data_IF_551773068486
#
_entry.id   IF_551773068486
#
_cell.length_a   1.000
_cell.length_b   1.000
_cell.length_c   1.000
_cell.angle_alpha   90.00
_cell.angle_beta   90.00
_cell.angle_gamma   90.00
#
_symmetry.space_group_name_H-M   'P 1'
#
loop_
_entity.id
_entity.type
_entity.pdbx_description
1 polymer ?
#
# COMPACT_ATOMS: atom_id res chain seq x y z
N UNK A 1 -63.89 74.43 26.80
CA UNK A 1 -62.86 74.17 25.57
C UNK A 1 -62.55 72.93 25.85
N UNK A 2 -63.02 71.43 24.97
CA UNK A 2 -62.84 70.13 25.40
C UNK A 2 -62.66 69.51 23.77
N UNK A 3 -61.23 69.43 23.55
CA UNK A 3 -60.96 68.90 22.02
C UNK A 3 -60.98 67.31 22.32
N UNK A 4 -61.41 66.69 21.41
CA UNK A 4 -61.06 65.39 20.73
C UNK A 4 -59.67 64.99 19.91
N UNK A 5 -59.41 64.24 20.41
CA UNK A 5 -58.96 62.62 18.99
C UNK A 5 -57.60 62.05 19.65
N UNK A 6 -58.73 60.90 18.84
CA UNK A 6 -57.98 59.23 18.54
C UNK A 6 -56.24 59.05 18.76
N UNK A 7 -56.18 57.73 19.40
CA UNK A 7 -55.42 56.93 18.85
C UNK A 7 -54.44 56.72 18.18
N UNK A 8 -53.14 55.91 18.69
CA UNK A 8 -52.29 54.96 17.71
C UNK A 8 -51.37 54.24 18.92
N UNK A 9 -51.44 53.06 18.90
CA UNK A 9 -50.88 51.92 19.83
C UNK A 9 -49.86 51.75 18.80
N UNK A 10 -48.38 51.78 19.30
CA UNK A 10 -47.01 51.29 19.32
C UNK A 10 -47.20 49.48 19.46
N UNK A 11 -47.30 49.18 17.86
CA UNK A 11 -47.06 48.03 17.77
C UNK A 11 -45.52 47.69 17.03
N UNK A 12 -44.41 47.27 18.28
CA UNK A 12 -43.19 46.71 17.74
C UNK A 12 -43.01 45.00 17.30
N UNK A 13 -43.20 45.31 16.26
CA UNK A 13 -42.17 44.53 15.48
C UNK A 13 -41.09 43.99 15.37
N UNK A 14 -40.53 43.02 16.19
CA UNK A 14 -39.50 42.56 16.22
C UNK A 14 -39.00 41.78 14.96
N UNK A 15 -38.22 42.25 14.38
CA UNK A 15 -37.21 41.54 13.31
C UNK A 15 -36.17 40.54 13.44
N UNK A 16 -36.45 38.94 13.15
CA UNK A 16 -35.37 38.43 13.57
C UNK A 16 -34.96 37.62 12.17
N UNK A 17 -33.31 38.81 12.40
CA UNK A 17 -32.36 37.95 11.00
C UNK A 17 -31.85 37.18 11.27
N UNK A 18 -32.22 36.14 10.67
CA UNK A 18 -31.52 34.71 10.54
C UNK A 18 -30.25 35.27 9.93
N UNK A 19 -28.68 35.23 9.71
CA UNK A 19 -27.65 35.00 8.97
C UNK A 19 -27.38 33.61 9.34
N UNK A 20 -27.96 32.56 7.60
CA UNK A 20 -27.30 31.63 7.73
C UNK A 20 -25.99 31.75 7.26
N UNK A 21 -25.18 31.31 7.89
CA UNK A 21 -23.69 31.62 7.72
C UNK A 21 -23.50 29.57 7.15
N UNK A 22 -23.23 30.10 5.99
CA UNK A 22 -22.92 28.96 4.88
C UNK A 22 -21.67 28.02 5.66
N UNK A 23 -21.64 26.91 6.21
CA UNK A 23 -20.49 26.18 6.62
C UNK A 23 -19.37 25.85 5.04
N UNK A 24 -18.82 25.97 5.03
CA UNK A 24 -17.80 25.70 4.74
C UNK A 24 -17.49 24.07 3.88
N UNK A 25 -18.38 23.38 2.85
CA UNK A 25 -18.62 22.01 2.41
C UNK A 25 -16.72 21.41 2.37
N UNK A 26 -16.18 21.05 3.26
CA UNK A 26 -15.20 20.64 3.45
C UNK A 26 -14.94 18.99 2.88
N UNK A 27 -15.13 19.27 1.32
CA UNK A 27 -14.53 18.04 0.11
C UNK A 27 -13.25 17.15 0.69
N UNK A 28 -13.47 16.34 1.49
CA UNK A 28 -11.73 15.60 1.67
C UNK A 28 -12.44 14.46 0.83
N UNK A 29 -11.97 14.42 -0.71
CA UNK A 29 -11.63 12.95 -1.81
C UNK A 29 -10.22 13.45 -1.95
N UNK A 30 -9.32 12.76 -1.25
CA UNK A 30 -7.81 12.45 -2.13
C UNK A 30 -8.32 11.80 -3.09
N UNK A 31 -8.19 12.12 -4.43
CA UNK A 31 -8.47 11.59 -5.71
C UNK A 31 -7.37 10.75 -5.88
N UNK A 32 -7.11 9.42 -6.24
CA UNK A 32 -6.36 8.40 -6.20
C UNK A 32 -5.49 8.86 -7.18
N UNK A 33 -5.15 9.65 -8.21
CA UNK A 33 -4.12 10.77 -8.65
C UNK A 33 -3.14 11.80 -8.27
N UNK A 34 -3.83 11.72 -6.93
CA UNK A 34 -3.06 12.78 -5.75
C UNK A 34 -1.75 12.68 -5.17
N UNK A 35 -1.80 10.97 -4.92
CA UNK A 35 -0.78 10.76 -4.00
C UNK A 35 0.46 10.13 -4.99
N UNK A 36 1.54 10.38 -4.99
CA UNK A 36 2.40 10.53 -5.98
C UNK A 36 3.76 10.55 -5.27
N UNK A 37 4.81 10.61 -5.51
CA UNK A 37 6.42 10.75 -5.10
C UNK A 37 6.93 9.69 -3.93
N UNK A 38 6.03 8.66 -3.67
CA UNK A 38 6.21 7.95 -2.47
C UNK A 38 7.07 7.11 -2.56
N UNK A 39 7.24 6.52 -2.02
CA UNK A 39 8.70 5.43 -1.94
C UNK A 39 8.14 3.56 -2.45
N UNK A 40 8.82 3.00 -2.71
CA UNK A 40 8.02 1.65 -2.75
C UNK A 40 9.00 0.92 -2.07
N UNK A 41 7.83 0.00 -0.79
CA UNK A 41 8.85 -1.39 0.38
C UNK A 41 8.67 -2.19 -0.29
N UNK A 42 9.71 -2.72 -0.46
CA UNK A 42 9.74 -4.43 -0.74
C UNK A 42 9.03 -4.91 0.69
N UNK A 43 9.07 -6.10 0.50
CA UNK A 43 7.54 -6.78 1.89
C UNK A 43 8.48 -8.24 1.84
N UNK A 44 8.74 -9.03 2.67
CA UNK A 44 8.83 -10.39 3.18
C UNK A 44 7.42 -10.80 3.75
N UNK A 45 7.03 -11.73 2.80
CA UNK A 45 5.51 -12.18 2.95
C UNK A 45 5.61 -13.77 3.99
N UNK A 46 6.95 -14.46 3.94
CA UNK A 46 7.25 -15.40 5.01
C UNK A 46 7.87 -16.61 3.94
N UNK A 47 7.75 -17.65 4.89
CA UNK A 47 8.77 -18.50 4.03
C UNK A 47 7.47 -20.13 4.13
N UNK A 48 7.86 -21.37 2.92
CA UNK A 48 7.16 -22.43 2.87
C UNK A 48 8.47 -23.10 2.66
N UNK A 49 8.11 -24.66 3.18
CA UNK A 49 8.83 -25.82 3.17
C UNK A 49 8.50 -26.59 1.71
N UNK A 50 9.26 -26.95 0.91
CA UNK A 50 9.06 -28.02 -0.09
C UNK A 50 8.95 -29.47 0.46
N UNK A 51 8.33 -30.10 -0.49
CA UNK A 51 8.38 -31.61 -0.01
C UNK A 51 10.36 -32.53 -0.30
N UNK A 52 10.77 -31.84 -0.77
CA UNK A 52 12.52 -32.06 -0.86
C UNK A 52 13.40 -31.34 0.69
N UNK A 53 12.90 -31.13 0.99
CA UNK A 53 13.86 -30.18 2.75
C UNK A 53 13.96 -28.63 2.37
N UNK A 54 13.91 -28.29 1.23
CA UNK A 54 14.34 -27.12 0.61
C UNK A 54 12.87 -25.99 1.06
N UNK A 55 13.50 -24.43 1.03
CA UNK A 55 12.41 -23.69 1.14
C UNK A 55 12.24 -22.53 0.03
N UNK A 56 11.12 -21.96 -0.30
CA UNK A 56 10.84 -20.52 -1.09
C UNK A 56 10.39 -19.66 0.18
N UNK A 57 11.46 -18.56 -0.19
CA UNK A 57 11.16 -16.99 0.34
C UNK A 57 10.27 -16.41 -0.29
N UNK A 58 9.24 -16.03 -0.29
CA UNK A 58 8.04 -15.22 -0.36
C UNK A 58 8.30 -13.70 -0.48
N UNK A 59 7.90 -13.01 -1.34
CA UNK A 59 8.50 -11.42 -1.37
C UNK A 59 6.71 -11.14 -2.14
N UNK A 60 6.90 -9.78 -1.64
CA UNK A 60 5.93 -8.92 -2.62
C UNK A 60 6.32 -7.10 -2.46
N UNK A 61 5.73 -6.25 -2.34
CA UNK A 61 5.71 -4.76 -2.16
C UNK A 61 4.62 -4.26 -2.07
N UNK A 62 4.98 -3.06 -1.86
CA UNK A 62 3.35 -2.13 -1.26
C UNK A 62 4.27 -0.75 -2.16
N UNK A 63 3.91 -0.02 -3.55
CA UNK A 63 3.90 0.90 -4.13
C UNK A 63 2.70 2.02 -3.09
N UNK A 64 3.43 2.68 -2.88
CA UNK A 64 2.46 4.10 -1.91
C UNK A 64 2.23 4.99 -2.42
N UNK A 65 2.74 5.25 -3.91
CA UNK A 65 1.41 5.60 -4.64
C UNK A 65 0.46 4.89 -5.20
N UNK A 66 -0.77 6.34 -5.68
CA UNK A 66 -2.25 5.75 -6.04
C UNK A 66 -2.40 5.67 -7.26
N UNK A 67 -1.31 6.50 -8.05
CA UNK A 67 -1.54 6.27 -9.68
C UNK A 67 -0.18 6.91 -10.35
N UNK A 68 0.26 6.38 -9.86
CA UNK A 68 2.05 6.26 -10.30
C UNK A 68 3.04 4.68 -10.13
N UNK A 69 3.22 4.60 -11.50
CA UNK A 69 4.11 3.18 -11.65
C UNK A 69 5.65 3.38 -11.89
N UNK A 70 6.81 2.66 -10.97
CA UNK A 70 7.76 2.98 -10.79
C UNK A 70 8.26 1.83 -11.62
N UNK A 71 9.59 2.36 -12.21
CA UNK A 71 10.18 1.37 -13.35
C UNK A 71 11.67 1.43 -12.49
N UNK A 72 11.85 0.33 -11.98
CA UNK A 72 13.45 0.42 -11.52
C UNK A 72 14.00 -0.97 -11.59
N UNK A 73 15.33 -1.44 -13.01
CA UNK A 73 15.86 -2.40 -13.36
C UNK A 73 16.63 -2.90 -12.24
N UNK A 74 16.84 -4.12 -12.67
CA UNK A 74 17.56 -4.74 -11.85
C UNK A 74 19.38 -4.51 -11.54
N UNK A 75 19.72 -3.90 -10.21
CA UNK A 75 21.16 -3.21 -10.08
C UNK A 75 20.84 -2.67 -9.08
N UNK A 76 21.91 -1.42 -8.88
CA UNK A 76 22.11 -0.78 -7.17
C UNK A 76 20.97 -0.28 -6.63
N UNK A 77 19.65 0.06 -7.25
CA UNK A 77 18.87 0.19 -6.93
C UNK A 77 17.43 -0.67 -6.14
N UNK A 78 17.52 -2.11 -6.72
CA UNK A 78 16.90 -2.84 -7.39
C UNK A 78 17.85 -4.05 -6.49
N UNK A 79 18.43 -4.55 -5.85
CA UNK A 79 19.07 -5.90 -5.48
C UNK A 79 18.96 -6.63 -4.55
N UNK A 80 19.06 -8.21 -4.28
CA UNK A 80 18.96 -9.23 -3.73
C UNK A 80 20.00 -9.72 -3.40
N UNK A 81 20.36 -9.62 -1.79
CA UNK A 81 21.95 -10.62 -1.87
C UNK A 81 21.33 -11.54 -0.59
N UNK A 82 21.95 -12.90 -0.50
CA UNK A 82 23.37 -13.38 -1.22
C UNK A 82 22.67 -14.18 -2.58
N UNK A 83 24.25 -14.15 -3.25
CA UNK A 83 23.45 -14.94 -5.53
C UNK A 83 23.05 -13.72 -6.00
N UNK A 84 23.14 -12.25 -5.83
CA UNK A 84 22.68 -11.54 -6.00
C UNK A 84 23.58 -11.17 -7.74
N UNK A 85 22.73 -9.84 -8.10
CA UNK A 85 21.66 -8.82 -7.59
C UNK A 85 20.62 -9.61 -8.43
N UNK A 86 20.48 -10.53 -9.67
CA UNK A 86 19.41 -10.33 -10.05
C UNK A 86 18.74 -12.22 -9.59
N UNK A 87 17.65 -12.32 -8.42
CA UNK A 87 16.94 -13.53 -8.23
C UNK A 87 15.39 -13.40 -8.54
N UNK A 88 15.18 -13.16 -10.01
CA UNK A 88 13.86 -12.92 -10.59
C UNK A 88 13.05 -11.76 -9.64
N UNK A 89 13.32 -10.73 -9.26
CA UNK A 89 12.49 -9.68 -8.65
C UNK A 89 11.75 -8.70 -9.86
N UNK A 90 10.67 -8.11 -9.66
CA UNK A 90 10.22 -7.43 -10.64
C UNK A 90 10.91 -5.77 -10.93
N UNK A 91 10.80 -5.54 -11.82
CA UNK A 91 11.36 -4.58 -12.06
C UNK A 91 10.15 -3.34 -12.83
N UNK A 92 9.03 -3.45 -12.39
CA UNK A 92 7.89 -2.81 -12.94
C UNK A 92 6.82 -3.07 -11.47
N UNK A 93 7.03 -1.35 -11.17
CA UNK A 93 6.43 -1.16 -9.42
C UNK A 93 4.86 -0.78 -9.76
N UNK A 94 3.70 -1.75 -10.09
CA UNK A 94 2.13 -0.92 -10.26
C UNK A 94 1.80 -0.11 -8.86
N UNK A 95 1.12 0.82 -8.40
CA UNK A 95 0.23 1.11 -7.78
C UNK A 95 -0.28 0.24 -6.91
N UNK A 96 -0.25 0.06 -5.52
CA UNK A 96 -0.94 -0.51 -4.60
C UNK A 96 -0.13 -1.95 -4.31
N UNK A 97 -0.71 -2.42 -3.11
CA UNK A 97 0.10 -4.05 -2.60
C UNK A 97 0.36 -5.01 -3.76
N UNK A 98 1.64 -5.68 -4.06
CA UNK A 98 1.67 -6.82 -4.65
C UNK A 98 1.95 -8.17 -3.52
N UNK A 99 0.98 -8.77 -3.53
CA UNK A 99 1.41 -9.80 -2.13
C UNK A 99 1.41 -10.98 -2.30
N UNK A 100 2.37 -11.84 -2.20
CA UNK A 100 2.97 -12.96 -2.69
C UNK A 100 3.43 -13.10 -3.97
N UNK A 101 4.33 -11.98 -4.67
CA UNK A 101 4.37 -12.25 -6.16
C UNK A 101 5.33 -13.00 -6.59
N UNK A 102 6.14 -12.94 -5.85
CA UNK A 102 7.88 -13.86 -6.26
C UNK A 102 7.98 -15.02 -5.34
N UNK A 103 8.87 -15.75 -5.46
CA UNK A 103 10.05 -17.04 -4.35
C UNK A 103 11.00 -16.86 -5.39
N UNK A 104 11.85 -17.01 -3.99
CA UNK A 104 13.11 -17.53 -4.00
C UNK A 104 13.62 -18.82 -3.49
N UNK A 105 14.06 -19.85 -3.98
CA UNK A 105 14.61 -21.28 -3.36
C UNK A 105 15.33 -21.23 -2.58
N UNK A 106 15.35 -21.63 -1.49
CA UNK A 106 17.10 -21.72 -0.77
C UNK A 106 17.43 -23.08 -0.15
N UNK A 107 18.29 -23.63 -0.01
CA UNK A 107 18.70 -24.92 0.30
C UNK A 107 17.65 -25.37 1.50
N UNK A 108 17.99 -26.75 1.86
CA UNK A 108 17.24 -27.48 2.96
C UNK A 108 18.62 -26.82 4.14
N UNK A 109 19.75 -26.78 4.02
CA UNK A 109 20.88 -26.04 5.41
C UNK A 109 20.82 -24.44 5.14
N UNK A 110 19.69 -23.79 4.26
CA UNK A 110 19.81 -22.19 4.94
C UNK A 110 19.92 -21.90 5.88
N UNK A 111 19.46 -22.27 7.02
CA UNK A 111 19.43 -22.30 8.39
C UNK A 111 19.16 -21.05 8.92
N UNK A 112 19.89 -20.14 9.80
CA UNK A 112 19.52 -18.93 10.28
C UNK A 112 20.48 -18.04 9.21
N UNK A 113 20.48 -18.24 8.63
CA UNK A 113 20.72 -17.25 7.07
C UNK A 113 19.61 -16.35 6.94
N UNK A 114 19.85 -15.13 5.93
CA UNK A 114 19.15 -14.01 5.11
C UNK A 114 19.60 -13.46 4.13
N UNK A 115 17.83 -13.36 3.37
CA UNK A 115 18.30 -12.61 2.00
C UNK A 115 17.69 -11.87 2.02
N UNK A 116 18.20 -10.56 1.59
CA UNK A 116 17.88 -9.35 1.88
C UNK A 116 17.79 -8.86 0.24
N UNK A 117 16.60 -8.37 0.02
CA UNK A 117 16.04 -7.31 -0.78
C UNK A 117 15.47 -5.75 -0.64
N UNK A 118 16.46 -5.58 -1.79
CA UNK A 118 16.58 -3.58 -1.29
C UNK A 118 16.62 -3.09 -2.17
N UNK A 119 15.57 -1.91 -2.20
CA UNK A 119 15.08 -1.02 -3.02
C UNK A 119 15.22 0.39 -2.91
N UNK A 120 16.10 0.94 -3.64
CA UNK A 120 15.86 2.36 -4.07
C UNK A 120 14.75 2.99 -5.07
N UNK A 121 13.85 4.09 -3.86
CA UNK A 121 13.07 4.57 -4.88
C UNK A 121 12.71 6.06 -4.58
N UNK A 122 12.61 7.12 -5.39
CA UNK A 122 12.80 8.21 -5.27
C UNK A 122 13.18 9.15 -3.71
N UNK A 123 15.03 8.38 -4.07
CA UNK A 123 15.64 8.90 -2.92
C UNK A 123 15.61 8.03 -1.44
N UNK A 124 14.68 6.78 -1.34
CA UNK A 124 14.53 6.58 0.06
C UNK A 124 15.13 4.84 -0.60
N UNK A 125 15.91 4.15 0.38
CA UNK A 125 15.97 3.02 0.52
C UNK A 125 15.58 2.10 1.58
N UNK A 126 14.33 1.08 1.29
CA UNK A 126 13.42 0.28 1.71
C UNK A 126 14.80 -1.40 2.04
N UNK A 127 14.23 -2.61 2.99
CA UNK A 127 14.67 -3.21 2.53
C UNK A 127 13.67 -4.52 3.58
N UNK A 128 13.38 -5.50 2.66
CA UNK A 128 12.83 -6.54 3.37
C UNK A 128 14.00 -7.77 3.84
N UNK A 129 14.28 -8.43 4.77
CA UNK A 129 14.73 -8.87 5.64
C UNK A 129 14.17 -10.81 5.27
N UNK A 130 14.44 -11.84 4.79
CA UNK A 130 13.85 -13.32 4.87
C UNK A 130 14.35 -14.47 5.63
N UNK A 131 13.90 -14.74 6.38
CA UNK A 131 14.21 -15.74 7.18
C UNK A 131 14.05 -17.21 7.82
N UNK A 132 14.11 -18.09 7.91
CA UNK A 132 13.14 -19.31 8.10
C UNK A 132 12.70 -19.20 9.63
N UNK A 133 12.65 -18.00 10.36
CA UNK A 133 11.78 -17.54 11.69
C UNK A 133 10.38 -18.37 11.42
N UNK A 134 10.03 -19.15 12.83
CA UNK A 134 8.67 -20.10 12.48
C UNK A 134 7.74 -19.10 12.25
N UNK A 135 7.39 -18.05 12.89
CA UNK A 135 6.43 -17.42 12.57
C UNK A 135 6.13 -16.13 11.45
N UNK A 136 7.04 -16.36 10.68
CA UNK A 136 7.15 -16.29 9.27
C UNK A 136 6.58 -17.52 8.26
N UNK A 137 6.34 -18.77 8.70
CA UNK A 137 5.76 -19.87 7.86
C UNK A 137 4.28 -19.48 7.46
N UNK A 138 4.32 -19.33 5.81
CA UNK A 138 3.13 -19.29 5.28
C UNK A 138 2.22 -20.68 5.03
N UNK A 139 1.64 -20.92 4.53
CA UNK A 139 0.84 -21.97 4.19
C UNK A 139 -0.26 -21.44 3.23
N UNK A 140 -0.68 -22.25 2.12
CA UNK A 140 -1.76 -22.12 1.40
C UNK A 140 -3.03 -20.95 2.11
N UNK A 141 -3.67 -21.92 3.61
CA UNK A 141 -4.74 -21.28 4.03
C UNK A 141 -4.48 -19.90 4.47
N UNK A 142 -3.25 -19.72 5.07
CA UNK A 142 -2.79 -17.82 5.31
C UNK A 142 -2.64 -17.41 3.75
N UNK A 143 -1.88 -17.61 2.87
CA UNK A 143 -1.72 -17.31 1.12
C UNK A 143 -3.53 -16.98 1.32
N UNK A 144 -4.19 -17.62 1.11
CA UNK A 144 -5.81 -17.30 0.51
C UNK A 144 -6.66 -16.81 1.59
N UNK A 145 -6.62 -16.66 2.50
CA UNK A 145 -7.57 -15.93 3.84
C UNK A 145 -6.76 -14.04 3.36
N UNK A 146 -5.25 -14.18 3.19
CA UNK A 146 -4.59 -12.89 2.49
C UNK A 146 -5.13 -12.53 1.00
N UNK A 147 -5.24 -13.02 0.53
CA UNK A 147 -5.72 -12.83 -1.05
C UNK A 147 -7.13 -12.29 -0.80
N UNK A 148 -7.80 -12.83 -0.18
CA UNK A 148 -9.52 -12.61 0.07
C UNK A 148 -10.16 -12.94 -1.27
N UNK A 149 -11.23 -13.53 -0.91
CA UNK A 149 -12.29 -14.46 -1.89
C UNK A 149 -12.13 -13.78 -3.63
N UNK A 150 -11.55 -12.47 -3.54
CA UNK A 150 -11.53 -11.76 -5.06
C UNK A 150 -10.06 -12.32 -5.32
N UNK A 151 -9.19 -13.11 -4.92
CA UNK A 151 -8.04 -13.20 -5.69
C UNK A 151 -7.02 -12.77 -6.52
N UNK A 152 -6.32 -11.88 -6.11
CA UNK A 152 -5.15 -11.29 -6.45
C UNK A 152 -5.75 -10.21 -7.77
N UNK A 153 -6.18 -9.04 -7.17
CA UNK A 153 -6.35 -8.06 -8.14
C UNK A 153 -4.85 -7.20 -8.28
N UNK A 154 -4.20 -8.30 -8.38
CA UNK A 154 -3.38 -7.94 -9.15
C UNK A 154 -2.71 -8.89 -10.82
N UNK A 155 -3.19 -8.50 -11.83
CA UNK A 155 -3.50 -9.02 -13.11
C UNK A 155 -2.39 -10.40 -13.10
N UNK A 156 -3.37 -11.12 -13.63
CA UNK A 156 -2.52 -12.30 -14.35
C UNK A 156 -0.71 -11.81 -14.84
N UNK A 157 0.19 -11.92 -13.99
CA UNK A 157 1.70 -12.34 -14.78
C UNK A 157 1.73 -13.54 -15.43
N UNK A 158 1.58 -13.11 -15.95
CA UNK A 158 2.37 -15.00 -17.24
C UNK A 158 3.80 -15.26 -16.32
N UNK A 159 3.96 -16.47 -16.12
CA UNK A 159 5.61 -16.46 -15.52
C UNK A 159 6.58 -16.44 -16.61
N UNK A 160 6.41 -15.50 -17.59
CA UNK A 160 7.94 -15.90 -18.42
C UNK A 160 8.32 -14.82 -18.29
N UNK A 161 9.62 -15.52 -17.92
CA UNK A 161 11.06 -14.89 -17.06
C UNK A 161 11.87 -13.44 -17.89
N UNK A 162 12.49 -13.14 -17.69
CA UNK A 162 13.78 -12.63 -18.02
C UNK A 162 14.95 -13.76 -17.90
#
# INVERSE_FOLDING_TARGET
MVARTTVSAFTAAFALVVVVTGSPEVTAQVTSSAVRGQNIAPVYEGWEKNPDGSFNLVFGYFNRNLGERIDIPVGPDNTIEPGGPDQGQPTHFYPRRSRFLFKIRVPADFGDKELVWTLTSNGQTEKAYASLLIDYFIDDTVIQNNKGAGGGAGGQYVLTGN
#
